data_IF_589631222370
#
_entry.id   IF_589631222370
#
_cell.length_a   1.000
_cell.length_b   1.000
_cell.length_c   1.000
_cell.angle_alpha   90.00
_cell.angle_beta   90.00
_cell.angle_gamma   90.00
#
_symmetry.space_group_name_H-M   'P 1'
#
loop_
_entity.id
_entity.type
_entity.pdbx_description
1 polymer ?
#
# COMPACT_ATOMS: atom_id res chain seq x y z
N UNK A 1 9.05 6.59 19.07
CA UNK A 1 9.29 6.93 17.58
C UNK A 1 9.54 5.39 16.92
N UNK A 2 9.16 4.98 15.57
CA UNK A 2 8.96 3.79 15.02
C UNK A 2 10.57 3.49 14.45
N UNK A 3 11.66 2.23 14.94
CA UNK A 3 12.62 1.74 15.22
C UNK A 3 12.46 0.83 13.60
N UNK A 4 13.79 0.92 13.00
CA UNK A 4 13.66 0.06 11.72
C UNK A 4 15.01 -0.30 11.47
N UNK A 5 15.61 -1.79 11.92
CA UNK A 5 16.91 -2.87 11.85
C UNK A 5 17.39 -2.30 11.00
N UNK A 6 16.42 -3.09 9.60
CA UNK A 6 16.79 -3.43 8.48
C UNK A 6 15.87 -3.29 7.84
N UNK A 7 16.13 -2.57 6.47
CA UNK A 7 15.19 -2.12 5.00
C UNK A 7 15.40 -3.28 3.56
N UNK A 8 14.32 -3.86 2.91
CA UNK A 8 14.57 -4.34 2.34
C UNK A 8 13.45 -4.02 1.31
N UNK A 9 14.13 -4.41 -0.25
CA UNK A 9 13.55 -4.10 -1.39
C UNK A 9 13.19 -5.30 -2.37
N UNK A 10 12.00 -6.19 -2.28
CA UNK A 10 12.78 -7.67 -2.77
C UNK A 10 11.89 -7.07 -4.01
N UNK A 11 12.35 -8.55 -5.26
CA UNK A 11 12.24 -8.52 -6.60
C UNK A 11 10.51 -9.04 -6.69
N UNK A 12 10.66 -9.91 -6.16
CA UNK A 12 9.43 -10.66 -6.31
C UNK A 12 8.34 -11.26 -4.89
N UNK A 13 6.62 -11.28 -5.17
CA UNK A 13 6.04 -11.37 -4.37
C UNK A 13 6.77 -12.62 -3.52
N UNK A 14 7.24 -14.04 -3.95
CA UNK A 14 7.75 -14.82 -2.84
C UNK A 14 8.99 -14.79 -2.29
N UNK A 15 9.67 -13.67 -2.53
CA UNK A 15 11.15 -13.10 -1.79
C UNK A 15 10.33 -12.10 -0.92
N UNK A 16 9.08 -11.27 -1.27
CA UNK A 16 8.85 -10.75 -0.18
C UNK A 16 8.12 -11.38 1.11
N UNK A 17 7.14 -12.99 0.48
CA UNK A 17 6.58 -13.42 1.35
C UNK A 17 7.70 -14.07 2.17
N UNK A 18 8.50 -14.43 2.15
CA UNK A 18 9.83 -15.60 2.54
C UNK A 18 10.18 -14.65 4.17
N UNK A 19 10.32 -12.94 3.42
CA UNK A 19 11.13 -12.29 4.46
C UNK A 19 9.73 -12.10 5.39
N UNK A 20 8.55 -11.83 5.39
CA UNK A 20 7.49 -11.43 6.21
C UNK A 20 7.39 -12.23 6.76
N UNK A 21 7.71 -13.33 6.69
CA UNK A 21 7.47 -15.07 7.94
C UNK A 21 8.68 -15.33 8.48
N UNK A 22 9.62 -14.73 7.93
CA UNK A 22 10.96 -15.12 9.14
C UNK A 22 11.32 -14.72 10.09
N UNK A 23 10.56 -13.31 10.71
CA UNK A 23 10.17 -12.82 12.27
C UNK A 23 9.01 -11.69 12.19
N UNK A 24 8.48 -12.22 13.44
CA UNK A 24 6.90 -11.66 13.60
C UNK A 24 7.19 -9.77 13.91
N UNK A 25 8.27 -9.57 13.70
CA UNK A 25 8.53 -7.96 13.73
C UNK A 25 8.52 -7.32 12.34
N UNK A 26 8.97 -8.00 11.03
CA UNK A 26 9.30 -7.88 9.47
C UNK A 26 7.49 -7.33 9.35
N UNK A 27 7.95 -6.23 8.71
CA UNK A 27 6.39 -5.30 8.44
C UNK A 27 6.78 -5.15 6.91
N UNK A 28 5.35 -4.78 6.07
CA UNK A 28 5.38 -4.42 4.83
C UNK A 28 4.96 -3.01 4.96
N UNK A 29 5.58 -2.33 3.90
CA UNK A 29 5.46 -0.47 4.19
C UNK A 29 4.48 -0.33 2.93
N UNK A 30 3.32 0.54 3.35
CA UNK A 30 2.71 1.04 2.54
C UNK A 30 2.96 2.72 2.50
N UNK A 31 2.15 3.57 2.74
CA UNK A 31 2.42 5.18 2.76
C UNK A 31 3.07 5.68 3.94
N UNK A 32 3.12 4.70 5.09
CA UNK A 32 3.95 4.82 6.19
C UNK A 32 3.28 6.15 7.35
N UNK A 33 2.05 6.45 6.80
CA UNK A 33 1.31 7.37 7.26
C UNK A 33 0.80 6.98 9.03
N UNK A 34 0.82 6.53 9.46
CA UNK A 34 0.70 5.72 10.66
C UNK A 34 1.90 5.07 11.65
N UNK A 35 2.48 4.25 10.58
CA UNK A 35 3.63 3.89 11.33
C UNK A 35 4.97 4.42 11.24
N UNK A 36 4.86 5.53 10.80
CA UNK A 36 6.28 6.96 11.30
C UNK A 36 5.57 7.40 12.69
N UNK A 37 4.09 7.34 12.84
CA UNK A 37 3.75 8.30 14.28
C UNK A 37 4.02 7.00 15.73
N UNK A 38 3.83 6.10 15.35
CA UNK A 38 4.48 4.43 16.46
C UNK A 38 5.44 4.31 17.33
N UNK A 39 5.18 4.06 17.94
CA UNK A 39 6.67 3.50 18.52
C UNK A 39 7.14 1.78 18.57
N UNK A 40 6.62 1.22 17.45
CA UNK A 40 7.24 0.07 16.83
C UNK A 40 8.79 -0.22 16.73
N UNK A 41 8.90 -0.98 16.74
CA UNK A 41 10.34 -1.88 16.86
C UNK A 41 10.31 -2.59 15.77
N UNK A 42 10.50 -2.34 14.46
CA UNK A 42 10.84 -3.49 12.98
C UNK A 42 11.71 -4.21 12.98
N UNK A 43 11.95 -5.00 12.85
CA UNK A 43 12.75 -5.93 12.45
C UNK A 43 13.68 -5.60 10.82
N UNK A 44 12.64 -5.92 9.92
CA UNK A 44 13.19 -5.56 8.27
C UNK A 44 12.28 -4.95 7.84
N UNK A 45 11.92 -3.87 7.49
CA UNK A 45 10.88 -3.06 6.52
C UNK A 45 10.95 -3.56 5.45
N UNK A 46 9.84 -3.97 4.63
CA UNK A 46 9.72 -4.75 3.21
C UNK A 46 8.69 -3.76 2.39
N UNK A 47 9.72 -3.30 1.48
CA UNK A 47 9.31 -1.83 0.82
C UNK A 47 8.85 -2.46 -0.58
N UNK A 48 7.54 -2.45 -1.61
CA UNK A 48 7.10 -3.32 -2.41
C UNK A 48 7.12 -2.63 -3.87
N UNK A 49 7.86 -1.43 -3.67
CA UNK A 49 8.20 -0.55 -4.96
C UNK A 49 8.54 -1.67 -6.08
N UNK A 50 9.74 -2.65 -6.18
CA UNK A 50 10.26 -2.77 -7.02
C UNK A 50 8.98 -3.75 -7.74
N UNK A 51 8.19 -4.31 -7.11
CA UNK A 51 7.16 -5.32 -7.41
C UNK A 51 5.71 -4.70 -7.65
N UNK A 52 5.94 -4.36 -9.12
CA UNK A 52 4.22 -3.76 -9.43
C UNK A 52 2.93 -3.82 -9.09
N UNK A 53 3.05 -3.41 -7.83
CA UNK A 53 1.43 -3.81 -7.38
C UNK A 53 0.96 -2.37 -7.02
N UNK A 54 1.26 -1.20 -8.07
CA UNK A 54 0.78 -0.07 -7.72
C UNK A 54 -0.18 0.33 -9.25
N UNK A 55 -1.51 -0.18 -9.19
CA UNK A 55 -2.11 -0.24 -10.57
C UNK A 55 -3.67 -0.11 -10.19
N UNK A 56 -3.97 0.35 -11.26
CA UNK A 56 -5.39 0.38 -11.33
C UNK A 56 -6.10 0.20 -12.94
N UNK A 57 -6.52 -1.13 -13.02
CA UNK A 57 -6.89 -1.69 -14.49
C UNK A 57 -8.44 -1.93 -14.47
N UNK A 58 -9.08 -1.99 -15.51
CA UNK A 58 -10.15 -2.26 -15.89
C UNK A 58 -10.29 -3.87 -17.17
N UNK A 59 -11.53 -4.66 -16.59
CA UNK A 59 -11.67 -4.98 -17.53
C UNK A 59 -13.19 -5.64 -17.44
N UNK A 60 -13.52 -6.06 -18.63
CA UNK A 60 -15.52 -6.24 -18.88
C UNK A 60 -16.21 -6.36 -17.27
N UNK A 61 -15.86 -7.19 -16.83
CA UNK A 61 -16.30 -7.23 -15.37
C UNK A 61 -16.10 -7.23 -13.90
N UNK A 62 -14.43 -6.90 -13.83
CA UNK A 62 -13.76 -6.20 -13.23
C UNK A 62 -12.67 -5.26 -12.74
N UNK A 63 -12.48 -4.28 -11.95
CA UNK A 63 -12.03 -3.63 -11.48
C UNK A 63 -10.82 -4.26 -10.76
N UNK A 64 -9.25 -4.11 -11.42
CA UNK A 64 -8.34 -4.85 -10.41
C UNK A 64 -7.29 -3.90 -10.04
N UNK A 65 -7.77 -3.53 -8.48
CA UNK A 65 -6.53 -2.88 -7.77
C UNK A 65 -5.12 -3.07 -7.10
N UNK A 66 -3.96 -2.70 -7.34
CA UNK A 66 -3.02 -3.36 -6.89
C UNK A 66 -2.79 -3.30 -5.55
N UNK A 67 -1.93 -4.22 -4.73
CA UNK A 67 -2.04 -3.69 -3.50
C UNK A 67 -1.15 -2.93 -2.76
N UNK A 68 -0.60 -2.51 -3.40
CA UNK A 68 0.85 -0.90 -2.94
C UNK A 68 0.11 0.22 -3.77
N UNK A 69 -1.50 0.13 -4.14
CA UNK A 69 -2.34 1.29 -5.05
C UNK A 69 -2.56 2.61 -3.92
N UNK A 70 -2.02 3.68 -3.55
CA UNK A 70 -2.00 4.68 -2.89
C UNK A 70 -3.92 5.00 -3.00
N UNK A 71 -4.25 5.68 -1.44
CA UNK A 71 -5.63 6.60 -1.26
C UNK A 71 -5.64 7.35 -2.19
N UNK A 72 -4.62 8.27 -3.13
CA UNK A 72 -4.63 9.56 -3.40
C UNK A 72 -4.76 8.77 -5.09
N UNK A 73 -3.92 7.57 -5.80
CA UNK A 73 -4.70 7.17 -6.56
C UNK A 73 -6.23 7.09 -6.91
N UNK A 74 -6.44 6.34 -5.90
CA UNK A 74 -7.97 6.06 -6.06
C UNK A 74 -8.89 7.46 -6.19
N UNK A 75 -8.14 8.02 -5.71
CA UNK A 75 -9.38 9.48 -5.24
C UNK A 75 -9.43 10.14 -6.46
N UNK A 76 -7.89 10.08 -7.17
CA UNK A 76 -8.47 10.45 -8.51
C UNK A 76 -9.05 10.18 -9.91
N UNK A 77 -8.38 8.01 -9.99
CA UNK A 77 -8.78 7.71 -11.29
C UNK A 77 -10.20 7.86 -11.55
N UNK A 78 -10.02 8.07 -13.23
CA UNK A 78 -11.50 8.25 -13.58
C UNK A 78 -12.55 6.57 -13.69
N UNK A 79 -11.26 5.85 -14.07
CA UNK A 79 -12.32 4.53 -13.40
C UNK A 79 -13.05 4.02 -12.56
N UNK A 80 -12.45 4.66 -11.43
CA UNK A 80 -12.93 4.70 -9.66
C UNK A 80 -14.04 5.47 -9.64
N UNK A 81 -14.01 6.86 -10.37
CA UNK A 81 -14.38 7.75 -9.88
C UNK A 81 -15.76 7.87 -10.43
N UNK A 82 -16.24 6.83 -11.97
CA UNK A 82 -16.78 6.32 -12.21
C UNK A 82 -18.08 5.03 -12.06
N UNK A 83 -17.06 4.18 -10.57
CA UNK A 83 -17.71 2.97 -10.39
C UNK A 83 -18.75 3.84 -9.42
N UNK A 84 -19.88 2.84 -8.79
CA UNK A 84 -21.06 2.76 -7.93
C UNK A 84 -21.40 4.47 -7.65
N UNK A 85 -21.29 5.27 -8.93
CA UNK A 85 -21.46 7.22 -8.28
C UNK A 85 -20.50 7.10 -7.90
N UNK A 86 -19.13 6.92 -7.62
CA UNK A 86 -18.50 7.57 -7.06
C UNK A 86 -18.27 7.51 -6.04
N UNK A 87 -18.69 6.18 -5.45
CA UNK A 87 -18.30 5.98 -4.01
C UNK A 87 -17.17 5.32 -3.11
N UNK A 88 -16.53 4.97 -4.01
CA UNK A 88 -15.25 4.53 -3.55
C UNK A 88 -13.90 6.18 -3.46
N UNK A 89 -14.21 6.50 -4.69
CA UNK A 89 -13.78 7.81 -4.79
C UNK A 89 -13.81 8.96 -3.78
N UNK A 90 -15.08 9.04 -3.07
CA UNK A 90 -15.15 10.02 -2.21
C UNK A 90 -15.26 8.94 -0.54
N UNK A 91 -15.07 7.85 -0.70
CA UNK A 91 -14.92 7.45 0.71
C UNK A 91 -13.37 7.56 1.14
N UNK A 92 -12.50 7.48 -0.22
CA UNK A 92 -11.02 7.67 0.20
C UNK A 92 -10.93 8.89 0.37
N UNK A 93 -11.40 9.84 0.04
CA UNK A 93 -11.52 11.82 0.01
C UNK A 93 -11.44 12.07 1.30
N UNK A 94 -12.32 11.03 2.44
CA UNK A 94 -12.30 12.30 3.41
C UNK A 94 -11.75 11.00 4.76
N UNK A 95 -10.72 10.16 4.23
CA UNK A 95 -10.21 9.25 5.04
C UNK A 95 -9.17 9.87 6.26
N UNK A 96 -8.00 10.65 4.67
CA UNK A 96 -7.31 11.58 5.91
C UNK A 96 -6.10 12.55 4.92
N UNK A 97 -6.02 13.50 4.93
CA UNK A 97 -5.80 14.64 4.06
C UNK A 97 -4.48 14.22 2.73
N UNK A 98 -4.25 15.29 2.18
CA UNK A 98 -3.74 15.07 0.92
C UNK A 98 -1.97 14.46 0.97
N UNK A 99 -1.77 15.09 2.15
CA UNK A 99 -0.15 15.07 2.79
C UNK A 99 0.04 13.24 3.28
N UNK A 100 -1.31 12.50 3.91
CA UNK A 100 -1.35 10.91 3.77
C UNK A 100 -0.53 10.11 2.64
#
# INVERSE_FOLDING_TARGET
>A
MVTIKEYSVPQSLEEAYKIVISKKNNVILGGCGFIKLSNKNIGTAIDLKDINLNYIKEDKKDILIGADTSLRSLEIDKTIKNYCSGILSSAVSNIVGVQF
#
